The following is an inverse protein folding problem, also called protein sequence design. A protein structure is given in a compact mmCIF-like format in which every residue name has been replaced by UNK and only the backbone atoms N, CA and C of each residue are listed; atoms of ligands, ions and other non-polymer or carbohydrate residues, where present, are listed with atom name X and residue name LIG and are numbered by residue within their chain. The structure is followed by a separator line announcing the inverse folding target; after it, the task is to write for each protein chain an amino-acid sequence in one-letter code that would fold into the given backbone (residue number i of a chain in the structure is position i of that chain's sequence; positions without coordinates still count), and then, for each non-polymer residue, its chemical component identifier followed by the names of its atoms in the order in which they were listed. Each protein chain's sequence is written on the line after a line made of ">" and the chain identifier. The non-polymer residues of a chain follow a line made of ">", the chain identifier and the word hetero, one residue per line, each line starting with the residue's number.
data_IF_297197597860
#
_entry.id   IF_297197597860
#
_cell.length_a   1.000
_cell.length_b   1.000
_cell.length_c   1.000
_cell.angle_alpha   90.00
_cell.angle_beta   90.00
_cell.angle_gamma   90.00
#
_symmetry.space_group_name_H-M   'P 1'
#
loop_
_entity.id
_entity.type
_entity.pdbx_description
1 polymer ?
#
# COMPACT_ATOMS: atom_id res chain seq x y z
N UNK A 1 -7.63 -57.70 13.43
CA UNK A 1 -8.77 -56.46 13.67
C UNK A 1 -7.06 -54.95 14.00
N UNK A 2 -6.91 -55.51 15.45
CA UNK A 2 -5.59 -54.23 15.36
C UNK A 2 -4.65 -53.41 14.43
N UNK A 3 -4.17 -54.40 13.53
CA UNK A 3 -3.31 -53.97 12.31
C UNK A 3 -4.21 -53.07 11.40
N UNK A 4 -5.29 -53.19 11.49
CA UNK A 4 -6.01 -52.74 10.33
C UNK A 4 -6.44 -51.31 10.45
N UNK A 5 -6.77 -51.18 11.66
CA UNK A 5 -7.06 -49.85 13.01
C UNK A 5 -5.63 -49.00 12.92
N UNK A 6 -4.65 -49.67 13.51
CA UNK A 6 -3.09 -49.09 13.10
C UNK A 6 -2.49 -48.41 11.95
N UNK A 7 -2.98 -49.25 10.60
CA UNK A 7 -2.55 -48.38 9.56
C UNK A 7 -3.58 -46.68 8.72
N UNK A 8 -4.80 -47.33 9.29
CA UNK A 8 -5.70 -46.07 9.02
C UNK A 8 -5.36 -45.16 9.81
N UNK A 9 -5.27 -45.44 11.06
CA UNK A 9 -4.84 -44.15 11.93
C UNK A 9 -3.34 -43.40 11.61
N UNK A 10 -2.16 -44.40 10.78
CA UNK A 10 -1.48 -43.78 10.76
C UNK A 10 -1.37 -43.05 9.01
N UNK A 11 -2.41 -43.18 8.23
CA UNK A 11 -2.60 -42.91 6.90
C UNK A 11 -2.79 -41.58 7.07
N UNK A 12 -4.15 -41.25 7.74
CA UNK A 12 -4.56 -39.92 8.84
C UNK A 12 -4.04 -39.24 9.50
N UNK A 13 -2.94 -39.48 9.63
CA UNK A 13 -2.12 -38.86 10.82
C UNK A 13 -1.67 -38.09 9.83
N UNK A 14 -0.82 -38.79 8.67
CA UNK A 14 -0.15 -38.54 7.70
C UNK A 14 -0.85 -37.54 6.81
N UNK A 15 -2.18 -37.74 6.05
CA UNK A 15 -2.77 -36.63 5.49
C UNK A 15 -3.00 -35.50 6.12
N UNK A 16 -3.65 -35.44 7.28
CA UNK A 16 -3.10 -34.48 8.26
C UNK A 16 -2.38 -33.43 8.47
N UNK A 17 -1.05 -34.18 8.60
CA UNK A 17 0.23 -33.17 8.68
C UNK A 17 0.38 -32.86 7.35
N UNK A 18 0.64 -32.95 5.66
CA UNK A 18 0.24 -32.84 4.84
C UNK A 18 -0.59 -31.29 4.37
N UNK A 19 -1.82 -31.83 4.62
CA UNK A 19 -2.82 -30.20 4.77
C UNK A 19 -2.47 -29.37 5.47
N UNK A 20 -2.11 -29.64 6.82
CA UNK A 20 -1.51 -28.45 7.38
C UNK A 20 -0.50 -27.79 7.24
N UNK A 21 0.32 -28.42 6.32
CA UNK A 21 1.46 -27.94 6.08
C UNK A 21 1.24 -27.24 4.70
N UNK A 22 0.13 -27.92 3.89
CA UNK A 22 -0.05 -26.86 2.70
C UNK A 22 -0.97 -25.55 3.35
N UNK A 23 -1.80 -25.58 3.86
CA UNK A 23 -2.29 -24.78 4.49
C UNK A 23 -1.61 -23.26 5.31
N UNK A 24 -0.49 -23.90 5.65
CA UNK A 24 0.10 -22.88 6.69
C UNK A 24 1.29 -22.99 5.24
N UNK A 25 1.57 -23.16 4.39
CA UNK A 25 2.23 -22.50 2.93
C UNK A 25 1.35 -21.44 2.23
N UNK A 26 0.14 -21.83 2.21
CA UNK A 26 -1.00 -21.23 1.21
C UNK A 26 -1.07 -19.48 2.08
N UNK A 27 -1.19 -20.17 3.60
CA UNK A 27 -1.61 -18.71 4.19
C UNK A 27 0.14 -17.66 4.36
N UNK A 28 1.19 -18.51 4.81
CA UNK A 28 2.53 -17.37 4.13
C UNK A 28 2.82 -16.96 2.73
N UNK A 29 2.18 -17.17 1.83
CA UNK A 29 2.23 -17.11 0.35
C UNK A 29 1.24 -15.36 0.23
N UNK A 30 0.37 -16.13 0.29
CA UNK A 30 -0.80 -14.77 1.21
C UNK A 30 -0.43 -13.31 1.61
N UNK A 31 0.08 -13.72 3.11
CA UNK A 31 0.57 -12.85 3.58
C UNK A 31 1.80 -12.09 3.41
N UNK A 32 2.81 -12.82 2.28
CA UNK A 32 3.75 -12.34 1.51
C UNK A 32 3.02 -11.34 0.51
N UNK A 33 1.68 -11.58 0.02
CA UNK A 33 1.53 -10.61 -1.27
C UNK A 33 0.36 -9.66 -0.35
N UNK A 34 -0.17 -9.59 0.52
CA UNK A 34 -0.26 -8.40 1.40
C UNK A 34 0.41 -7.35 1.88
N UNK A 35 1.61 -7.57 1.55
CA UNK A 35 3.20 -7.36 2.19
C UNK A 35 3.43 -6.19 1.22
N UNK A 36 3.40 -6.73 -0.07
CA UNK A 36 3.55 -5.84 -1.14
C UNK A 36 2.91 -4.91 -1.57
N UNK A 37 1.46 -5.03 -1.33
CA UNK A 37 0.43 -3.73 -1.24
C UNK A 37 0.66 -2.92 -0.32
N UNK A 38 1.30 -2.97 0.98
CA UNK A 38 1.36 -1.91 1.69
C UNK A 38 3.22 -1.48 1.63
N UNK A 39 3.47 -1.80 0.92
CA UNK A 39 4.88 -1.28 1.03
C UNK A 39 5.18 -0.43 -0.19
N UNK A 40 5.36 1.05 0.53
CA UNK A 40 5.61 2.41 0.08
C UNK A 40 6.88 2.44 -0.59
N UNK A 41 7.36 3.27 -1.73
CA UNK A 41 8.72 4.06 -2.18
C UNK A 41 8.70 5.19 -2.34
N UNK A 42 10.12 5.82 -1.95
CA UNK A 42 10.00 6.83 -2.16
C UNK A 42 9.82 7.83 -3.69
N UNK A 43 8.93 8.53 -3.52
CA UNK A 43 8.24 9.80 -4.56
C UNK A 43 9.43 10.80 -5.04
N UNK A 44 9.29 11.25 -5.90
CA UNK A 44 9.66 12.45 -6.74
C UNK A 44 9.54 13.40 -5.82
N UNK A 45 8.52 13.68 -5.17
CA UNK A 45 8.50 14.49 -4.08
C UNK A 45 9.27 14.20 -2.71
N UNK A 46 10.23 14.87 -1.85
CA UNK A 46 11.15 14.89 -0.89
C UNK A 46 10.29 14.16 0.03
N UNK A 47 11.05 13.05 0.62
CA UNK A 47 10.31 12.87 1.48
C UNK A 47 8.76 11.88 1.61
N UNK A 48 7.86 12.23 0.71
CA UNK A 48 6.94 11.70 0.49
C UNK A 48 6.68 10.40 -0.07
N UNK A 49 5.81 9.64 0.61
CA UNK A 49 5.85 8.61 0.55
C UNK A 49 4.62 7.83 -0.49
N UNK A 50 4.88 7.21 -2.12
CA UNK A 50 3.88 6.69 -2.98
C UNK A 50 3.53 5.33 -2.34
N UNK A 51 3.02 4.63 -3.22
CA UNK A 51 2.59 3.08 -3.07
C UNK A 51 3.61 2.69 -4.26
N UNK A 52 4.38 1.70 -4.15
CA UNK A 52 5.12 0.73 -4.90
C UNK A 52 4.45 0.80 -6.25
N UNK A 53 3.50 0.68 -6.80
CA UNK A 53 2.54 0.37 -8.00
C UNK A 53 2.82 1.85 -8.45
N UNK A 54 2.54 3.36 -8.32
CA UNK A 54 3.07 4.25 -8.82
C UNK A 54 4.14 4.64 -9.33
N UNK A 55 3.79 5.29 -10.52
CA UNK A 55 4.66 5.92 -11.61
C UNK A 55 4.61 7.03 -12.18
N UNK A 56 5.80 7.58 -11.91
CA UNK A 56 5.74 9.18 -11.99
C UNK A 56 5.63 9.04 -13.31
N UNK A 57 5.20 10.22 -13.73
CA UNK A 57 4.79 10.62 -15.20
C UNK A 57 5.27 12.30 -15.41
N UNK A 58 6.27 12.38 -16.19
CA UNK A 58 6.53 14.12 -16.51
C UNK A 58 5.26 14.26 -16.96
N UNK A 59 5.04 15.67 -16.52
CA UNK A 59 4.97 16.48 -17.23
C UNK A 59 5.21 18.09 -17.12
N UNK A 60 4.90 18.90 -18.02
CA UNK A 60 5.46 20.04 -18.56
C UNK A 60 6.00 21.30 -17.13
N UNK A 61 4.68 21.03 -15.85
CA UNK A 61 4.20 21.80 -14.85
C UNK A 61 5.28 21.11 -13.57
N UNK A 62 6.07 21.65 -13.32
CA UNK A 62 7.48 20.86 -12.33
C UNK A 62 6.84 21.11 -11.02
N UNK A 63 5.43 21.74 -10.51
CA UNK A 63 4.81 22.23 -9.62
C UNK A 63 4.33 21.03 -8.98
N UNK A 64 3.70 20.23 -9.74
CA UNK A 64 2.73 19.46 -9.88
C UNK A 64 2.93 17.87 -9.76
N UNK A 65 3.68 17.06 -8.96
CA UNK A 65 3.73 16.11 -8.96
C UNK A 65 2.27 14.68 -9.65
N UNK A 66 2.23 13.98 -10.82
CA UNK A 66 1.65 13.50 -11.10
C UNK A 66 2.31 11.89 -11.26
N UNK A 67 1.10 11.17 -10.91
CA UNK A 67 1.67 9.59 -10.98
C UNK A 67 -0.05 8.96 -11.36
N UNK A 68 0.38 7.87 -11.98
CA UNK A 68 -0.30 6.86 -12.32
C UNK A 68 -0.18 5.45 -11.59
N UNK A 69 -1.35 4.98 -10.31
CA UNK A 69 -0.71 3.87 -9.58
C UNK A 69 -2.09 3.02 -9.22
N UNK A 70 -1.89 2.16 -9.51
CA UNK A 70 -3.43 1.17 -9.35
C UNK A 70 -3.55 0.85 -7.51
N UNK A 71 -2.46 1.05 -6.85
CA UNK A 71 -3.27 1.06 -5.18
C UNK A 71 -3.31 2.89 -5.20
N UNK A 72 -4.27 3.19 -4.71
CA UNK A 72 -4.66 4.08 -4.53
C UNK A 72 -3.85 5.09 -3.19
N UNK A 73 -3.14 6.45 -3.41
CA UNK A 73 -2.68 7.57 -2.37
C UNK A 73 -3.38 7.44 -1.33
N UNK A 74 -3.83 6.75 -0.29
CA UNK A 74 -4.63 7.28 0.54
C UNK A 74 -4.21 6.90 2.08
N UNK A 75 -2.87 6.80 2.20
CA UNK A 75 -2.32 6.45 3.38
C UNK A 75 -0.16 6.79 2.75
N UNK A 76 0.45 7.53 3.62
CA UNK A 76 1.95 7.84 3.61
C UNK A 76 2.58 7.67 4.93
N UNK A 77 3.23 6.34 4.85
CA UNK A 77 4.09 6.21 6.06
C UNK A 77 4.29 6.98 6.60
N UNK A 78 4.80 7.57 7.79
CA UNK A 78 5.29 8.95 8.78
C UNK A 78 4.39 9.90 8.45
N UNK A 79 3.46 10.31 7.12
CA UNK A 79 2.82 11.38 7.57
C UNK A 79 1.05 11.56 8.27
N UNK A 80 1.04 12.37 8.84
CA UNK A 80 -0.21 12.14 9.35
C UNK A 80 -1.48 12.57 8.24
N UNK A 81 -2.26 12.01 8.08
CA UNK A 81 -3.43 11.97 7.18
C UNK A 81 -4.79 13.16 8.34
N UNK A 82 -4.54 14.07 7.40
CA UNK A 82 -5.59 15.25 7.94
C UNK A 82 -7.32 15.28 7.62
N UNK A 83 -7.29 13.91 6.55
CA UNK A 83 -8.77 13.78 6.26
C UNK A 83 -8.88 13.96 4.43
N UNK A 84 -9.47 13.20 4.35
CA UNK A 84 -10.58 13.13 3.19
C UNK A 84 -11.54 13.99 2.47
N UNK A 85 -11.61 14.69 1.47
CA UNK A 85 -12.78 15.88 1.32
C UNK A 85 -12.98 14.83 -0.32
N UNK A 86 -14.11 14.77 -1.06
CA UNK A 86 -14.39 14.10 -1.94
C UNK A 86 -13.26 13.31 -2.80
N UNK A 87 -12.50 14.21 -3.61
CA UNK A 87 -11.44 13.97 -4.62
C UNK A 87 -9.92 13.91 -4.17
N UNK A 88 -10.04 14.62 -2.45
CA UNK A 88 -8.70 14.67 -1.92
C UNK A 88 -8.20 14.30 -1.16
N UNK A 89 -6.94 13.92 -1.00
CA UNK A 89 -6.70 13.33 1.01
C UNK A 89 -5.50 14.37 1.22
N UNK A 90 -5.49 14.61 2.33
CA UNK A 90 -4.37 15.69 2.94
C UNK A 90 -3.56 14.95 3.90
N UNK A 91 -2.01 15.29 4.12
CA UNK A 91 -1.15 14.55 4.55
C UNK A 91 0.12 15.89 5.42
N UNK A 92 -0.17 15.64 6.67
CA UNK A 92 1.08 16.46 7.28
C UNK A 92 2.11 15.83 8.11
N UNK A 93 3.40 16.56 7.85
CA UNK A 93 4.31 16.40 8.40
C UNK A 93 5.28 17.54 8.87
N UNK A 94 5.04 17.69 9.97
CA UNK A 94 5.95 19.27 10.25
C UNK A 94 5.16 20.02 10.30
N UNK A 95 5.71 20.96 9.50
CA UNK A 95 5.74 22.39 8.75
C UNK A 95 5.11 21.80 7.19
N UNK A 96 4.93 20.66 6.95
CA UNK A 96 4.83 20.76 5.38
C UNK A 96 3.75 19.70 5.47
N UNK A 97 2.88 20.18 4.26
CA UNK A 97 0.96 19.59 4.13
C UNK A 97 1.49 19.39 2.70
N UNK A 98 1.10 17.58 2.05
CA UNK A 98 0.57 17.44 0.91
C UNK A 98 -0.88 17.26 0.76
N UNK A 99 -0.90 17.93 -0.26
CA UNK A 99 -2.62 17.02 -0.72
C UNK A 99 -2.41 16.51 -2.04
N UNK A 100 -2.86 15.22 -1.85
CA UNK A 100 -3.15 14.16 -2.61
C UNK A 100 -4.98 14.68 -3.51
N UNK A 101 -4.35 14.84 -4.75
CA UNK A 101 -6.07 14.98 -5.22
C UNK A 101 -6.15 13.83 -6.75
N UNK A 102 -7.53 12.78 -6.79
CA UNK A 102 -7.44 11.90 -7.86
C UNK A 102 -9.02 11.84 -8.17
N UNK A 103 -8.97 11.80 -9.52
CA UNK A 103 -10.55 12.39 -10.16
C UNK A 103 -11.21 10.69 -10.01
N UNK A 104 -12.17 11.00 -10.17
CA UNK A 104 -12.88 9.44 -10.38
C UNK A 104 -12.91 9.26 -12.10
N UNK A 105 -12.58 7.71 -11.88
CA UNK A 105 -12.99 7.09 -13.56
C UNK A 105 -11.25 8.06 -14.12
N UNK A 106 -10.64 8.57 -13.51
CA UNK A 106 -8.99 8.22 -13.74
C UNK A 106 -8.08 7.29 -12.83
N UNK A 107 -7.25 6.93 -12.95
CA UNK A 107 -5.90 6.25 -12.70
C UNK A 107 -4.76 7.18 -12.13
N UNK A 108 -5.23 8.32 -12.30
CA UNK A 108 -3.98 8.98 -11.78
C UNK A 108 -4.18 9.79 -10.76
N UNK A 109 -3.23 10.39 -10.45
CA UNK A 109 -2.95 11.01 -8.76
C UNK A 109 -1.87 12.31 -8.91
N UNK A 110 -2.37 13.74 -8.53
CA UNK A 110 -1.88 14.72 -8.81
C UNK A 110 -1.56 15.00 -7.19
N UNK A 111 -0.24 14.95 -6.68
CA UNK A 111 0.15 15.37 -5.41
C UNK A 111 0.87 16.89 -5.42
N UNK A 112 0.53 17.94 -4.68
CA UNK A 112 0.86 19.37 -4.54
C UNK A 112 1.32 19.26 -2.80
N UNK A 113 2.27 20.35 -3.08
CA UNK A 113 2.94 20.71 -1.49
C UNK A 113 2.44 21.77 -1.25
N UNK A 114 1.65 22.14 -0.35
CA UNK A 114 1.10 23.57 0.16
C UNK A 114 2.60 24.39 0.80
N UNK A 115 3.32 25.30 0.00
CA UNK A 115 4.18 25.91 0.15
C UNK A 115 3.52 27.42 1.20
N UNK A 116 4.07 27.27 2.50
CA UNK A 116 3.47 27.91 3.13
C UNK A 116 3.90 29.17 2.84
N UNK A 117 3.19 30.31 2.40
CA UNK A 117 3.78 31.59 2.59
C UNK A 117 4.42 32.18 3.54
N UNK A 118 5.25 32.30 3.73
CA UNK A 118 6.02 33.14 4.95
C UNK A 118 5.73 34.85 4.67
N UNK A 119 4.12 35.04 4.37
CA UNK A 119 3.87 35.58 4.60
C UNK A 119 4.01 36.55 5.88
N UNK A 120 4.75 38.11 5.63
CA UNK A 120 5.02 38.90 6.77
C UNK A 120 4.80 38.28 8.42
N UNK A 121 6.15 38.36 9.22
CA UNK A 121 6.30 39.35 10.66
C UNK A 121 7.35 39.72 10.20
#
# INVERSE_FOLDING_TARGET
>A
MMKVICEKRGFLVKTNRKKLVSNISMAMILVGLFALIYLDKESKMEDFPVPMSAIHINDDNEADYKYISVIPITKASGWEHLGENGHTNSFKKGERKVTVVHYPGEITYYLFEQKMNKEGR
#
